data_IF_824051230153
#
_entry.id   IF_824051230153
#
_cell.length_a   1.000
_cell.length_b   1.000
_cell.length_c   1.000
_cell.angle_alpha   90.00
_cell.angle_beta   90.00
_cell.angle_gamma   90.00
#
_symmetry.space_group_name_H-M   'P 1'
#
loop_
_entity.id
_entity.type
_entity.pdbx_description
1 polymer ?
#
# COMPACT_ATOMS: atom_id res chain seq x y z
N UNK A 1 2.05 -29.32 -46.82
CA UNK A 1 2.01 -29.78 -45.26
C UNK A 1 2.12 -28.42 -44.85
N UNK A 2 0.57 -27.82 -43.87
CA UNK A 2 1.73 -26.25 -43.57
C UNK A 2 1.67 -26.35 -41.87
N UNK A 3 3.38 -26.18 -41.82
CA UNK A 3 3.73 -26.45 -40.90
C UNK A 3 3.59 -25.25 -39.95
N UNK A 4 2.78 -25.61 -38.68
CA UNK A 4 2.21 -24.48 -37.98
C UNK A 4 3.24 -24.29 -36.59
N UNK A 5 3.52 -23.12 -36.75
CA UNK A 5 4.93 -22.83 -35.55
C UNK A 5 4.25 -22.35 -34.51
N UNK A 6 4.06 -23.08 -34.04
CA UNK A 6 3.32 -22.57 -32.05
C UNK A 6 4.88 -21.93 -31.49
N UNK A 7 4.12 -20.60 -31.41
CA UNK A 7 5.00 -19.44 -30.07
C UNK A 7 4.39 -19.83 -28.66
N UNK A 8 5.89 -20.39 -28.64
CA UNK A 8 6.12 -20.66 -27.22
C UNK A 8 5.84 -19.45 -26.37
N UNK A 9 4.75 -18.68 -26.12
CA UNK A 9 5.32 -17.32 -25.22
C UNK A 9 6.07 -18.20 -23.73
N UNK A 10 6.78 -17.55 -23.80
CA UNK A 10 7.58 -17.82 -22.22
C UNK A 10 6.81 -16.79 -21.34
N UNK A 11 6.04 -17.33 -20.37
CA UNK A 11 5.83 -16.81 -19.34
C UNK A 11 6.85 -16.43 -18.42
N UNK A 12 7.33 -14.96 -17.76
CA UNK A 12 8.09 -14.30 -17.66
C UNK A 12 8.03 -15.12 -16.12
N UNK A 13 8.79 -15.90 -15.60
CA UNK A 13 8.76 -16.06 -14.18
C UNK A 13 8.94 -14.86 -12.92
N UNK A 14 7.80 -15.14 -12.39
CA UNK A 14 7.91 -13.90 -11.11
C UNK A 14 8.81 -13.71 -10.51
N UNK A 15 9.45 -12.65 -10.95
CA UNK A 15 11.34 -11.85 -9.99
C UNK A 15 10.70 -12.35 -8.57
N UNK A 16 11.61 -12.82 -7.76
CA UNK A 16 10.93 -13.30 -6.37
C UNK A 16 11.21 -12.07 -5.95
N UNK A 17 10.26 -12.04 -4.75
CA UNK A 17 10.02 -10.25 -4.05
C UNK A 17 11.26 -10.49 -2.98
N UNK A 18 12.53 -9.96 -3.34
CA UNK A 18 13.54 -9.50 -2.52
C UNK A 18 13.82 -8.59 -1.70
N UNK A 19 14.15 -8.44 -0.45
CA UNK A 19 14.16 -7.19 0.41
C UNK A 19 12.88 -7.06 1.41
N UNK A 20 12.15 -7.98 1.49
CA UNK A 20 10.70 -7.67 2.40
C UNK A 20 11.39 -8.17 3.94
N UNK A 21 10.67 -7.35 4.85
CA UNK A 21 11.64 -7.95 6.30
C UNK A 21 9.81 -8.27 7.24
N UNK A 22 9.94 -9.26 7.75
CA UNK A 22 8.67 -9.56 8.83
C UNK A 22 8.68 -8.37 9.45
N UNK A 23 6.64 -8.00 9.67
CA UNK A 23 6.53 -6.86 10.29
C UNK A 23 6.41 -7.31 12.00
N UNK A 24 6.69 -6.20 12.50
CA UNK A 24 6.33 -6.45 14.14
C UNK A 24 5.12 -6.86 14.00
N UNK A 25 4.58 -7.81 15.46
CA UNK A 25 3.39 -8.26 15.49
C UNK A 25 2.51 -7.23 15.87
N UNK A 26 2.13 -6.00 16.18
CA UNK A 26 1.71 -5.02 16.44
C UNK A 26 2.62 -3.86 15.75
N UNK A 27 1.96 -2.91 15.17
CA UNK A 27 2.40 -2.04 14.18
C UNK A 27 1.71 -1.27 13.89
N UNK A 28 1.82 0.54 13.87
CA UNK A 28 1.53 1.76 13.51
C UNK A 28 1.00 1.84 11.70
N UNK A 29 0.08 1.75 11.30
CA UNK A 29 -0.29 1.15 10.03
C UNK A 29 -1.00 2.53 9.47
N UNK A 30 -0.59 4.04 8.56
CA UNK A 30 -1.64 4.36 7.63
C UNK A 30 -2.14 3.91 6.53
N UNK A 31 -3.48 4.74 6.30
CA UNK A 31 -4.25 4.70 5.55
C UNK A 31 -4.97 6.05 4.77
N UNK A 32 -4.29 6.13 3.73
CA UNK A 32 -4.44 7.63 2.63
C UNK A 32 -6.21 7.63 1.73
N UNK A 33 -7.04 8.89 2.04
CA UNK A 33 -7.78 8.53 1.72
C UNK A 33 -8.67 10.04 1.42
N UNK A 34 -9.15 10.17 0.21
CA UNK A 34 -9.93 11.35 0.10
C UNK A 34 -11.07 11.61 1.23
N UNK A 35 -11.13 12.82 1.89
CA UNK A 35 -12.09 12.85 2.90
C UNK A 35 -13.65 12.24 2.63
N UNK A 36 -14.19 12.32 1.61
CA UNK A 36 -15.33 12.25 1.56
C UNK A 36 -15.14 10.62 1.34
N UNK A 37 -14.60 9.90 1.04
CA UNK A 37 -14.15 8.31 1.19
C UNK A 37 -14.83 7.49 1.88
N UNK A 38 -15.78 6.66 1.90
CA UNK A 38 -16.59 5.68 2.82
C UNK A 38 -16.31 4.71 2.93
N UNK A 39 -15.83 3.93 3.80
CA UNK A 39 -15.60 2.00 3.95
C UNK A 39 -16.76 1.15 4.30
N UNK A 40 -16.72 0.13 3.96
CA UNK A 40 -17.61 -0.62 4.46
C UNK A 40 -17.10 -1.95 5.22
N UNK A 41 -17.51 -2.30 6.22
CA UNK A 41 -17.01 -2.76 6.94
C UNK A 41 -16.01 -4.12 6.80
N UNK A 42 -16.41 -4.95 5.44
CA UNK A 42 -15.61 -5.88 4.91
C UNK A 42 -14.22 -4.97 4.01
N UNK A 43 -14.51 -4.32 3.67
CA UNK A 43 -13.94 -3.10 2.84
C UNK A 43 -12.05 -3.63 2.74
N UNK A 44 -11.30 -3.76 2.28
CA UNK A 44 -9.91 -3.97 2.42
C UNK A 44 -9.04 -3.00 2.20
N UNK A 45 -8.46 -2.37 2.87
CA UNK A 45 -8.11 -1.01 3.28
C UNK A 45 -5.96 -1.31 2.33
N UNK A 46 -5.84 -0.69 1.78
CA UNK A 46 -4.26 -0.54 1.58
C UNK A 46 -3.76 0.53 2.86
N UNK A 47 -2.77 0.06 3.33
CA UNK A 47 -2.07 0.45 4.27
C UNK A 47 -0.42 0.38 4.11
N UNK A 48 0.07 1.49 5.08
CA UNK A 48 1.48 1.41 4.81
C UNK A 48 1.73 1.55 6.47
N UNK A 49 3.30 0.82 6.80
CA UNK A 49 4.17 1.37 8.21
C UNK A 49 4.03 3.29 8.52
N UNK A 50 2.54 3.75 9.41
CA UNK A 50 3.45 5.02 9.65
C UNK A 50 4.65 5.73 9.84
N UNK A 51 5.39 5.03 10.57
CA UNK A 51 6.95 5.27 10.58
C UNK A 51 7.60 5.05 9.38
N UNK A 52 7.63 4.33 8.54
CA UNK A 52 8.14 4.66 6.80
C UNK A 52 7.81 5.82 6.45
N UNK A 53 6.19 6.03 6.42
CA UNK A 53 5.38 7.05 5.68
C UNK A 53 6.37 8.62 6.44
N UNK A 54 6.00 8.64 6.97
CA UNK A 54 7.11 9.80 7.59
C UNK A 54 7.91 10.17 7.56
N UNK A 55 9.34 8.92 7.52
CA UNK A 55 10.65 8.59 7.60
C UNK A 55 10.85 8.96 5.82
N UNK A 56 10.18 9.00 5.06
CA UNK A 56 10.04 9.13 3.81
C UNK A 56 9.73 10.44 3.26
N UNK A 57 8.97 11.37 3.94
CA UNK A 57 8.16 12.20 4.03
C UNK A 57 9.42 13.86 4.80
N UNK A 58 9.33 14.41 3.83
CA UNK A 58 10.53 15.71 4.28
C UNK A 58 9.74 17.07 4.62
N UNK A 59 9.99 17.33 5.84
CA UNK A 59 9.22 18.51 6.28
C UNK A 59 8.27 19.48 5.30
N UNK A 60 8.64 19.97 4.21
CA UNK A 60 8.53 20.62 3.14
C UNK A 60 7.35 20.39 2.40
N UNK A 61 7.44 18.48 2.55
CA UNK A 61 6.18 18.24 1.74
C UNK A 61 4.85 18.08 1.56
N UNK A 62 3.89 18.31 0.39
CA UNK A 62 2.61 18.75 0.78
C UNK A 62 1.86 17.28 0.19
N UNK A 63 0.39 17.08 0.60
CA UNK A 63 -0.29 15.85 0.02
C UNK A 63 -0.68 15.71 -1.61
N UNK A 64 0.10 16.47 -2.28
CA UNK A 64 0.54 15.77 -3.43
C UNK A 64 2.03 14.61 -3.82
N UNK A 65 2.95 15.32 -3.05
CA UNK A 65 4.39 14.61 -2.66
C UNK A 65 3.72 13.35 -2.27
N UNK A 66 3.21 13.25 -1.19
CA UNK A 66 2.57 12.23 -0.46
C UNK A 66 1.86 11.18 -1.15
N UNK A 67 0.84 11.34 -2.00
CA UNK A 67 0.27 10.74 -2.96
C UNK A 67 1.05 10.01 -3.87
N UNK A 68 2.30 10.69 -4.36
CA UNK A 68 3.40 10.13 -5.39
C UNK A 68 3.72 8.92 -4.95
N UNK A 69 4.34 9.21 -3.45
CA UNK A 69 4.82 7.97 -2.88
C UNK A 69 4.09 6.68 -2.32
N UNK A 70 3.48 7.26 -1.95
CA UNK A 70 2.37 5.91 -1.77
C UNK A 70 1.68 5.53 -3.69
N UNK A 71 2.29 5.87 -4.69
CA UNK A 71 1.99 5.23 -6.03
C UNK A 71 0.16 5.89 -6.35
N UNK A 72 -0.37 6.34 -5.79
CA UNK A 72 -1.71 6.99 -5.43
C UNK A 72 -2.02 8.04 -7.07
N UNK A 73 -0.97 8.75 -7.47
CA UNK A 73 -0.90 10.23 -7.82
C UNK A 73 0.12 10.43 -8.53
N UNK A 74 0.05 10.72 -9.96
CA UNK A 74 1.70 11.13 -10.62
C UNK A 74 2.06 12.57 -10.68
N UNK A 75 0.67 13.47 -10.42
CA UNK A 75 0.94 14.98 -9.81
C UNK A 75 1.23 15.37 -8.80
N UNK A 76 2.52 16.23 -8.47
CA UNK A 76 3.20 16.76 -7.47
C UNK A 76 2.05 17.80 -6.62
N UNK A 77 1.90 18.57 -7.26
CA UNK A 77 0.80 19.08 -6.76
C UNK A 77 -0.20 19.24 -6.15
N UNK A 78 -0.69 20.00 -5.12
CA UNK A 78 -1.62 19.69 -3.78
C UNK A 78 -2.92 19.71 -4.99
N UNK A 79 -3.38 18.02 -4.48
CA UNK A 79 -4.96 18.05 -4.81
C UNK A 79 -6.18 19.37 -4.57
N UNK A 80 -6.96 19.31 -5.65
CA UNK A 80 -7.90 19.88 -5.01
C UNK A 80 -9.02 19.70 -3.98
N UNK A 81 -9.40 17.93 -3.89
CA UNK A 81 -9.97 17.49 -3.18
C UNK A 81 -8.84 17.43 -1.85
N UNK A 82 -9.57 17.41 -0.92
CA UNK A 82 -9.28 16.87 0.70
C UNK A 82 -8.26 15.76 0.54
N UNK A 83 -7.64 15.36 1.12
CA UNK A 83 -7.40 13.75 1.73
C UNK A 83 -7.38 13.98 3.22
N UNK A 84 -7.37 12.64 3.87
CA UNK A 84 -7.05 12.39 5.23
C UNK A 84 -6.22 11.42 5.23
N UNK A 85 -5.23 10.93 6.52
CA UNK A 85 -5.02 9.69 6.91
C UNK A 85 -4.98 9.58 8.35
N UNK A 86 -5.59 8.22 7.82
CA UNK A 86 -6.41 7.53 9.17
C UNK A 86 -4.92 6.31 9.58
N UNK A 87 -4.84 6.58 11.21
CA UNK A 87 -3.96 6.15 11.87
C UNK A 87 -4.71 4.57 12.31
N UNK A 88 -4.01 3.07 12.38
CA UNK A 88 -4.46 2.03 13.00
C UNK A 88 -3.30 1.76 13.76
N UNK A 89 -3.46 1.12 14.85
CA UNK A 89 -2.35 -0.03 15.65
C UNK A 89 -3.67 -0.96 15.29
N UNK A 90 -2.14 -2.41 14.04
CA UNK A 90 -2.89 -3.32 13.49
C UNK A 90 -1.79 -4.31 14.09
N UNK A 91 -2.46 -5.99 14.77
CA UNK A 91 -1.70 -7.00 14.79
C UNK A 91 -1.82 -7.57 13.37
N UNK A 92 0.19 -8.00 13.14
CA UNK A 92 0.24 -8.24 11.90
C UNK A 92 0.03 -9.60 11.25
N UNK A 93 -1.05 -10.46 11.97
CA UNK A 93 -2.25 -11.44 12.20
C UNK A 93 -3.19 -11.36 11.09
N UNK A 94 -3.54 -10.23 11.39
CA UNK A 94 -5.13 -9.58 10.66
C UNK A 94 -4.45 -9.10 9.29
N UNK A 95 -3.01 -9.23 8.95
CA UNK A 95 -3.06 -8.20 7.74
C UNK A 95 -2.49 -9.37 6.63
N UNK A 96 -2.15 -8.86 5.21
CA UNK A 96 -1.90 -9.70 4.19
C UNK A 96 -0.97 -8.41 3.68
N UNK A 97 -0.09 -9.09 3.21
CA UNK A 97 0.94 -8.36 2.15
C UNK A 97 0.30 -8.41 0.13
N UNK A 98 0.02 -7.91 0.07
CA UNK A 98 -0.42 -7.54 -1.61
C UNK A 98 0.81 -8.46 -2.15
N UNK A 99 0.76 -9.84 -3.12
CA UNK A 99 2.10 -10.22 -3.79
C UNK A 99 1.40 -10.79 -4.67
N UNK A 100 1.96 -10.46 -6.10
CA UNK A 100 1.82 -11.24 -7.41
C UNK A 100 2.68 -12.16 -7.81
N UNK A 101 2.15 -13.55 -8.07
CA UNK A 101 2.25 -14.80 -8.55
C UNK A 101 2.35 -15.84 -7.35
N UNK A 102 2.37 -15.48 -6.12
CA UNK A 102 1.86 -16.06 -4.96
C UNK A 102 0.55 -16.51 -4.23
N UNK A 103 0.52 -17.66 -4.21
CA UNK A 103 -1.24 -18.42 -3.86
C UNK A 103 -1.58 -17.31 -2.32
N UNK A 104 -2.78 -17.56 -2.08
CA UNK A 104 -3.66 -16.52 -1.78
C UNK A 104 -3.24 -17.19 0.16
N UNK A 105 -3.27 -16.61 1.04
CA UNK A 105 -2.27 -16.91 2.11
C UNK A 105 -1.32 -17.96 2.57
N UNK A 106 -0.31 -17.76 1.29
CA UNK A 106 0.98 -18.89 1.47
C UNK A 106 1.55 -17.33 2.11
N UNK A 107 2.49 -17.90 3.25
CA UNK A 107 3.22 -17.47 3.91
C UNK A 107 4.16 -16.61 3.10
N UNK A 108 4.60 -15.36 3.29
CA UNK A 108 5.71 -14.90 2.86
C UNK A 108 6.45 -14.13 3.75
N UNK A 109 7.77 -14.61 4.11
CA UNK A 109 8.41 -13.52 5.44
C UNK A 109 7.46 -12.97 6.15
N UNK A 110 7.16 -14.10 6.79
CA UNK A 110 6.14 -14.04 8.16
C UNK A 110 4.83 -13.44 8.25
N UNK A 111 4.46 -12.97 6.79
CA UNK A 111 2.91 -12.75 6.69
C UNK A 111 2.37 -13.21 5.46
N UNK A 112 1.01 -13.62 5.66
CA UNK A 112 0.57 -14.32 4.63
C UNK A 112 0.22 -13.14 3.17
N UNK A 113 0.16 -13.61 1.91
CA UNK A 113 -0.37 -13.26 0.58
C UNK A 113 -1.45 -12.72 0.84
N UNK A 114 -1.94 -11.47 0.50
CA UNK A 114 -3.45 -11.22 0.01
C UNK A 114 -4.06 -12.27 -1.17
N UNK A 115 -5.38 -12.10 -0.57
CA UNK A 115 -6.19 -12.94 -1.59
C UNK A 115 -6.75 -12.48 -2.57
N UNK A 116 -6.22 -12.69 -3.97
CA UNK A 116 -7.15 -11.81 -5.29
C UNK A 116 -6.66 -10.57 -5.34
N UNK A 117 -7.64 -9.96 -6.44
CA UNK A 117 -7.30 -8.30 -7.05
C UNK A 117 -8.71 -7.70 -6.31
N UNK A 118 -8.52 -7.24 -5.13
CA UNK A 118 -9.58 -6.26 -4.85
C UNK A 118 -8.96 -5.15 -5.37
N UNK A 119 -10.82 -4.57 -5.57
CA UNK A 119 -10.52 -3.49 -6.77
C UNK A 119 -10.57 -2.00 -6.66
N UNK A 120 -10.07 -1.67 -7.83
CA UNK A 120 -10.04 0.15 -8.14
C UNK A 120 -9.72 1.05 -7.16
N UNK A 121 -8.51 1.36 -6.39
CA UNK A 121 -7.35 2.33 -6.83
C UNK A 121 -5.95 1.81 -6.70
N UNK A 122 -5.68 0.98 -7.40
CA UNK A 122 -4.31 -0.03 -7.13
C UNK A 122 -3.50 1.09 -6.92
N UNK A 123 -2.67 2.04 -6.29
CA UNK A 123 -1.68 2.48 -6.59
C UNK A 123 -0.72 1.86 -7.57
N UNK A 124 0.07 2.68 -8.13
CA UNK A 124 1.28 2.07 -8.34
C UNK A 124 2.30 1.15 -7.85
N UNK A 125 1.76 -0.16 -7.97
CA UNK A 125 2.30 -1.48 -7.00
C UNK A 125 3.08 -2.05 -7.95
N UNK A 126 4.37 -3.02 -7.08
CA UNK A 126 5.14 -3.46 -7.75
C UNK A 126 4.91 -4.87 -7.69
N UNK A 127 4.12 -5.72 -7.38
CA UNK A 127 3.97 -6.83 -7.42
C UNK A 127 4.50 -7.66 -6.49
N UNK A 128 5.35 -6.65 -5.42
CA UNK A 128 5.46 -6.92 -4.33
C UNK A 128 5.92 -6.27 -2.91
N UNK A 129 4.72 -6.62 -2.98
CA UNK A 129 4.11 -5.78 -1.62
C UNK A 129 5.02 -4.34 -1.02
N UNK A 130 4.73 -3.00 -1.96
CA UNK A 130 5.07 -1.89 -2.37
C UNK A 130 4.70 -0.97 -3.16
N UNK A 131 4.23 0.05 -3.14
CA UNK A 131 4.11 1.32 -4.02
C UNK A 131 5.73 1.77 -4.48
N UNK A 132 4.95 2.51 -5.88
CA UNK A 132 6.32 2.79 -7.22
C UNK A 132 5.96 4.28 -6.79
N UNK A 133 7.09 4.69 -6.50
CA UNK A 133 6.94 6.24 -6.25
C UNK A 133 6.72 6.69 -7.76
N UNK A 134 5.90 7.42 -8.00
CA UNK A 134 5.43 8.73 -9.11
C UNK A 134 6.45 9.55 -9.35
N UNK A 135 7.19 10.23 -8.50
CA UNK A 135 8.03 10.83 -8.80
C UNK A 135 9.92 10.40 -9.16
N UNK A 136 10.12 9.92 -8.78
CA UNK A 136 11.51 8.14 -8.48
C UNK A 136 11.15 7.44 -9.80
N UNK A 137 10.18 6.93 -9.94
CA UNK A 137 10.17 5.32 -9.99
C UNK A 137 10.61 4.57 -9.38
N UNK A 138 11.10 4.55 -8.51
CA UNK A 138 11.89 3.70 -7.36
C UNK A 138 10.94 2.87 -6.58
N UNK A 139 11.28 2.04 -5.67
CA UNK A 139 10.64 1.53 -4.37
C UNK A 139 10.05 2.82 -3.65
N UNK A 140 8.50 2.67 -3.33
CA UNK A 140 8.19 3.34 -2.83
C UNK A 140 7.82 3.30 -1.30
N UNK A 141 7.01 3.19 -0.64
CA UNK A 141 6.62 2.59 0.76
C UNK A 141 6.06 1.21 0.84
N UNK A 142 6.56 0.33 1.92
CA UNK A 142 5.44 -1.01 1.89
C UNK A 142 4.15 -0.70 2.02
N UNK A 143 3.44 -2.25 1.80
CA UNK A 143 1.80 -1.87 1.53
C UNK A 143 1.64 -3.39 2.53
N UNK A 144 0.28 -2.98 3.14
CA UNK A 144 -0.14 -3.96 3.65
C UNK A 144 -1.63 -3.66 3.15
N UNK A 145 -2.58 -4.88 3.49
CA UNK A 145 -4.34 -4.90 3.17
C UNK A 145 -4.47 -5.55 4.82
N UNK A 146 -5.51 -4.72 5.29
CA UNK A 146 -6.22 -5.26 6.43
C UNK A 146 -7.63 -5.11 5.97
N UNK A 147 -8.58 -5.63 6.51
CA UNK A 147 -10.23 -5.30 6.49
C UNK A 147 -10.56 -3.84 7.63
N UNK A 148 -11.14 -3.03 7.05
CA UNK A 148 -11.90 -1.89 7.57
C UNK A 148 -12.02 -2.36 9.19
N UNK A 149 -12.88 -3.16 9.29
CA UNK A 149 -13.68 -4.28 10.46
C UNK A 149 -12.18 -4.41 11.37
N UNK A 150 -11.14 -5.02 10.86
CA UNK A 150 -10.07 -5.55 11.89
C UNK A 150 -8.97 -4.60 11.91
N UNK A 151 -8.84 -3.39 11.25
CA UNK A 151 -8.22 -2.15 11.04
C UNK A 151 -8.60 -1.35 12.62
N UNK A 152 -10.11 -1.23 12.48
CA UNK A 152 -10.53 -0.09 14.18
C UNK A 152 -10.70 -0.94 15.57
N UNK A 153 -10.70 -2.26 15.48
CA UNK A 153 -10.41 -2.74 16.59
C UNK A 153 -9.98 -2.16 17.90
N UNK A 154 -8.57 -1.86 18.01
CA UNK A 154 -7.88 -1.11 18.85
C UNK A 154 -7.79 0.36 18.60
N UNK A 155 -9.01 0.75 18.23
CA UNK A 155 -9.32 2.46 17.78
C UNK A 155 -8.54 3.16 16.62
N UNK A 156 -8.88 4.29 16.45
CA UNK A 156 -7.72 4.84 15.05
C UNK A 156 -8.00 6.40 15.13
N UNK A 157 -7.20 7.06 14.88
CA UNK A 157 -7.00 8.52 14.27
C UNK A 157 -6.69 9.11 13.03
N UNK A 158 -7.92 10.42 13.04
CA UNK A 158 -8.16 10.80 11.79
C UNK A 158 -7.53 12.11 11.52
N UNK A 159 -6.83 12.43 10.79
CA UNK A 159 -6.17 13.94 10.70
C UNK A 159 -5.95 13.93 9.30
N UNK A 160 -6.73 15.34 8.96
CA UNK A 160 -6.55 15.95 7.43
C UNK A 160 -4.90 15.67 7.21
N UNK A 161 -4.81 15.41 6.05
CA UNK A 161 -3.52 15.38 5.26
C UNK A 161 -2.17 15.91 5.42
N UNK A 162 -2.59 17.32 5.72
CA UNK A 162 -1.59 18.83 5.83
C UNK A 162 -1.67 18.61 7.43
N UNK A 163 -2.13 18.27 8.48
CA UNK A 163 -1.68 18.30 9.68
C UNK A 163 -0.67 17.04 9.73
N UNK A 164 -1.42 15.59 9.16
CA UNK A 164 -0.49 14.42 9.27
C UNK A 164 1.15 15.01 8.77
N UNK A 165 1.29 16.07 7.91
CA UNK A 165 2.78 16.58 7.20
C UNK A 165 3.28 16.89 8.15
N UNK A 166 2.27 18.06 8.82
CA UNK A 166 2.98 19.11 9.84
C UNK A 166 3.67 18.46 11.20
N UNK A 167 3.15 17.60 11.37
CA UNK A 167 3.41 16.45 13.03
C UNK A 167 4.46 15.85 12.72
N UNK A 168 5.34 15.80 11.69
CA UNK A 168 6.42 15.29 11.43
C UNK A 168 7.89 15.96 11.42
N UNK A 169 7.54 17.41 12.30
CA UNK A 169 8.56 18.70 12.95
C UNK A 169 9.03 18.02 14.14
#
# INVERSE_FOLDING_TARGET
MLIWLLGLALAKDPEPCMGLEAPPQTMSVAWVSPIKKRTGSRHWLLVTPTSELRQKLAPQDNVGRLLQLMGLRKRAKTPKKPYKVIVFEVNSGLMCRPLEGYLPYEEVTGIPACPGSYGRATPRYSGCGYSTDWATEERGVELYRVQWRDAVRSGFCVLPAERFLSASR
#
